data_IF_067471625662
#
_entry.id   IF_067471625662
#
_cell.length_a   1.000
_cell.length_b   1.000
_cell.length_c   1.000
_cell.angle_alpha   90.00
_cell.angle_beta   90.00
_cell.angle_gamma   90.00
#
_symmetry.space_group_name_H-M   'P 1'
#
loop_
_entity.id
_entity.type
_entity.pdbx_description
1 polymer ?
#
# COMPACT_ATOMS: atom_id res chain seq x y z
N UNK A 1 11.71 55.32 -68.56
CA UNK A 1 12.64 54.74 -67.29
C UNK A 1 11.39 54.46 -66.33
N UNK A 2 11.05 53.26 -66.04
CA UNK A 2 10.21 53.15 -64.90
C UNK A 2 10.96 52.15 -63.90
N UNK A 3 11.39 53.17 -62.93
CA UNK A 3 12.38 52.07 -62.06
C UNK A 3 11.07 51.73 -60.92
N UNK A 4 11.40 50.30 -60.78
CA UNK A 4 9.90 49.62 -60.21
C UNK A 4 10.78 49.34 -58.59
N UNK A 5 10.76 49.85 -57.53
CA UNK A 5 10.59 49.62 -55.93
C UNK A 5 10.35 48.26 -55.49
N UNK A 6 10.85 47.17 -55.74
CA UNK A 6 10.45 45.91 -54.38
C UNK A 6 10.97 46.26 -53.30
N UNK A 7 9.29 46.22 -52.82
CA UNK A 7 9.51 46.32 -51.12
C UNK A 7 9.56 44.76 -50.59
N UNK A 8 10.48 44.79 -50.32
CA UNK A 8 11.00 43.05 -48.98
C UNK A 8 9.95 43.60 -47.99
N UNK A 9 8.54 42.47 -47.62
CA UNK A 9 8.08 42.80 -46.63
C UNK A 9 8.85 41.08 -45.81
N UNK A 10 9.42 41.50 -44.31
CA UNK A 10 9.98 40.56 -43.45
C UNK A 10 8.85 40.45 -42.80
N UNK A 11 8.60 39.04 -43.01
CA UNK A 11 7.47 38.46 -42.10
C UNK A 11 8.24 38.03 -40.25
N UNK A 12 8.19 38.92 -39.79
CA UNK A 12 8.51 38.54 -38.52
C UNK A 12 7.72 37.53 -37.54
N UNK A 13 8.00 36.09 -37.95
CA UNK A 13 7.34 34.98 -37.10
C UNK A 13 7.80 35.39 -35.64
N UNK A 14 7.07 36.11 -34.61
CA UNK A 14 7.10 35.97 -33.23
C UNK A 14 6.62 34.46 -32.72
N UNK A 15 7.44 33.64 -32.55
CA UNK A 15 7.10 32.43 -31.73
C UNK A 15 6.49 32.68 -30.37
N UNK A 16 5.50 32.82 -30.18
CA UNK A 16 4.60 32.66 -28.62
C UNK A 16 5.14 31.27 -28.07
N UNK A 17 6.20 31.38 -27.60
CA UNK A 17 6.53 30.42 -26.61
C UNK A 17 5.67 30.37 -25.33
N UNK A 18 4.35 29.68 -25.38
CA UNK A 18 3.25 29.61 -24.21
C UNK A 18 3.77 29.15 -23.05
N UNK A 19 4.63 29.44 -22.42
CA UNK A 19 4.81 28.61 -20.94
C UNK A 19 3.66 28.63 -20.57
N UNK A 20 3.23 27.26 -20.48
CA UNK A 20 1.35 26.91 -20.02
C UNK A 20 2.33 27.32 -18.12
N UNK A 21 1.95 28.03 -17.53
CA UNK A 21 1.64 28.21 -16.40
C UNK A 21 1.10 27.13 -15.50
N UNK A 22 1.25 25.86 -14.75
CA UNK A 22 0.68 24.61 -14.46
C UNK A 22 -0.24 25.24 -13.36
N UNK A 23 -1.32 26.05 -13.74
CA UNK A 23 -2.47 26.50 -13.19
C UNK A 23 -2.76 25.36 -11.86
N UNK A 24 -2.42 25.70 -10.66
CA UNK A 24 -2.81 24.85 -9.44
C UNK A 24 -4.36 24.92 -9.25
N UNK A 25 -4.68 23.42 -9.23
CA UNK A 25 -6.15 23.24 -9.19
C UNK A 25 -6.57 22.42 -7.38
N UNK A 26 -7.41 22.46 -7.02
CA UNK A 26 -8.28 22.05 -5.67
C UNK A 26 -8.79 20.15 -6.68
N UNK A 27 -8.22 20.11 -6.02
CA UNK A 27 -9.00 18.37 -5.72
C UNK A 27 -9.80 17.81 -5.00
N UNK A 28 -10.84 17.29 -4.96
CA UNK A 28 -11.53 16.40 -3.98
C UNK A 28 -12.84 16.06 -4.48
N UNK A 29 -12.50 14.65 -5.20
CA UNK A 29 -13.24 13.91 -6.13
C UNK A 29 -12.80 12.14 -5.65
N UNK A 30 -13.65 11.50 -6.06
CA UNK A 30 -13.98 10.01 -6.49
C UNK A 30 -14.19 9.88 -8.15
N UNK A 31 -13.07 9.42 -8.36
CA UNK A 31 -13.32 8.98 -10.17
C UNK A 31 -13.41 7.15 -10.01
N UNK A 32 -13.64 6.46 -11.09
CA UNK A 32 -13.90 4.89 -11.36
C UNK A 32 -13.43 4.99 -12.98
N UNK A 33 -12.28 4.95 -12.30
CA UNK A 33 -11.41 4.42 -14.18
C UNK A 33 -11.68 2.57 -14.03
N UNK A 34 -11.60 2.06 -15.45
CA UNK A 34 -11.39 1.26 -16.28
C UNK A 34 -9.69 0.57 -15.46
N UNK A 35 -9.81 -0.55 -14.62
CA UNK A 35 -8.53 -0.94 -14.07
C UNK A 35 -8.95 -2.36 -14.20
N UNK A 36 -7.88 -3.15 -15.11
CA UNK A 36 -8.23 -4.94 -15.37
C UNK A 36 -9.60 -4.70 -15.56
N UNK A 37 -10.16 -4.35 -16.04
CA UNK A 37 -11.03 -4.46 -17.01
C UNK A 37 -12.40 -4.93 -15.84
N UNK A 38 -12.38 -3.87 -15.23
CA UNK A 38 -13.77 -3.46 -14.44
C UNK A 38 -13.93 -2.07 -13.70
N UNK A 39 -14.19 -1.47 -13.55
CA UNK A 39 -14.31 -0.11 -12.46
C UNK A 39 -14.09 -0.40 -11.03
N UNK A 40 -12.95 0.60 -11.15
CA UNK A 40 -12.72 0.69 -9.34
C UNK A 40 -11.97 2.03 -9.19
N UNK A 41 -12.82 2.07 -7.84
CA UNK A 41 -12.81 3.71 -7.58
C UNK A 41 -11.79 3.86 -6.56
N UNK A 42 -11.37 5.32 -7.02
CA UNK A 42 -9.86 6.42 -6.68
C UNK A 42 -10.13 7.39 -6.22
N UNK A 43 -10.08 8.03 -5.07
CA UNK A 43 -10.55 9.33 -4.37
C UNK A 43 -9.07 9.90 -4.50
N UNK A 44 -9.04 11.20 -4.89
CA UNK A 44 -8.20 11.89 -5.14
C UNK A 44 -8.50 13.39 -4.00
N UNK A 45 -7.48 13.81 -3.56
CA UNK A 45 -7.52 14.47 -2.83
C UNK A 45 -5.94 15.71 -2.73
N UNK A 46 -6.60 16.85 -3.07
CA UNK A 46 -4.97 18.06 -2.93
C UNK A 46 -5.75 19.24 -2.84
N UNK A 47 -5.19 20.08 -2.10
CA UNK A 47 -5.21 21.84 -2.31
C UNK A 47 -4.40 22.53 -3.57
N UNK A 48 -3.41 21.78 -4.45
CA UNK A 48 -2.80 22.21 -5.25
C UNK A 48 -2.28 20.75 -6.18
N UNK A 49 -2.97 20.69 -7.33
CA UNK A 49 -2.72 19.52 -8.57
C UNK A 49 -1.32 19.33 -8.38
N UNK A 50 -0.16 20.43 -8.21
CA UNK A 50 1.48 20.09 -8.74
C UNK A 50 1.87 19.52 -7.48
N UNK A 51 1.63 19.43 -6.46
CA UNK A 51 2.13 18.31 -5.40
C UNK A 51 2.34 16.77 -5.78
N UNK A 52 3.12 16.40 -5.51
CA UNK A 52 3.46 15.10 -6.35
C UNK A 52 2.57 13.68 -5.34
N UNK A 53 2.13 12.94 -6.03
CA UNK A 53 1.20 12.23 -5.92
C UNK A 53 1.73 10.66 -4.49
N UNK A 54 0.86 10.43 -3.55
CA UNK A 54 0.84 9.64 -2.62
C UNK A 54 0.07 8.49 -2.87
N UNK A 55 0.23 7.30 -3.35
CA UNK A 55 -0.67 6.65 -3.58
C UNK A 55 -0.65 5.68 -2.88
N UNK A 56 -1.50 5.14 -1.63
CA UNK A 56 -1.97 4.30 -0.71
C UNK A 56 -2.13 2.78 -1.07
N UNK A 57 -1.72 1.51 -1.12
CA UNK A 57 -2.26 0.61 -1.06
C UNK A 57 -2.67 -0.36 0.34
N UNK A 58 -4.02 -0.32 0.40
CA UNK A 58 -4.36 -0.73 1.54
C UNK A 58 -4.45 -2.25 2.17
N UNK A 59 -4.31 -2.44 3.32
CA UNK A 59 -4.39 -3.67 3.33
C UNK A 59 -5.25 -4.93 3.60
N UNK A 60 -5.43 -6.03 4.47
CA UNK A 60 -6.54 -6.44 4.17
C UNK A 60 -5.85 -7.57 3.56
N UNK A 61 -5.63 -8.40 2.58
CA UNK A 61 -6.98 -8.14 1.28
C UNK A 61 -8.57 -7.47 1.44
N UNK A 62 -8.52 -6.92 0.80
CA UNK A 62 -10.19 -6.28 0.76
C UNK A 62 -10.67 -5.13 1.64
N UNK A 63 -9.40 -4.18 2.26
CA UNK A 63 -10.02 -4.12 3.13
C UNK A 63 -10.37 -2.11 2.67
N UNK A 64 -11.17 -1.24 2.09
CA UNK A 64 -10.83 0.26 1.74
C UNK A 64 -10.05 1.32 3.30
N UNK A 65 -9.38 2.51 2.84
CA UNK A 65 -9.01 3.65 3.60
C UNK A 65 -9.96 4.72 2.96
N UNK A 66 -10.66 4.64 2.05
CA UNK A 66 -11.24 5.53 1.56
C UNK A 66 -11.95 6.70 2.99
N UNK A 67 -12.61 6.12 3.76
CA UNK A 67 -13.61 6.28 4.26
C UNK A 67 -12.78 6.64 6.08
N UNK A 68 -11.22 6.30 6.20
CA UNK A 68 -10.55 6.28 7.11
C UNK A 68 -9.47 7.15 6.97
N UNK A 69 -8.63 7.52 5.64
CA UNK A 69 -7.32 8.06 5.88
C UNK A 69 -7.79 9.56 6.20
N UNK A 70 -8.11 9.86 6.30
CA UNK A 70 -8.43 11.71 7.01
C UNK A 70 -7.62 11.49 8.17
N UNK A 71 -7.73 10.63 8.87
CA UNK A 71 -7.29 10.25 10.45
C UNK A 71 -5.67 10.35 10.65
N UNK A 72 -5.51 9.76 9.56
CA UNK A 72 -3.76 9.87 9.43
C UNK A 72 -3.12 10.52 8.21
N UNK A 73 -3.62 11.32 7.26
CA UNK A 73 -2.83 11.87 5.89
C UNK A 73 -3.48 13.63 6.27
N UNK A 74 -3.62 14.09 7.64
CA UNK A 74 -4.39 15.28 7.46
C UNK A 74 -2.81 16.32 7.28
N UNK A 75 -1.73 15.65 7.98
CA UNK A 75 -0.34 16.64 7.38
C UNK A 75 0.18 16.05 6.41
N UNK A 76 -0.11 14.95 5.70
CA UNK A 76 0.20 14.69 4.86
C UNK A 76 -0.14 15.62 2.84
N UNK A 77 -1.35 16.10 3.35
CA UNK A 77 -2.31 16.61 2.76
C UNK A 77 -1.14 18.32 2.24
N UNK A 78 -0.39 18.57 3.12
CA UNK A 78 0.27 19.63 3.23
C UNK A 78 1.49 19.55 1.77
N UNK A 79 1.51 18.24 1.64
CA UNK A 79 3.48 18.10 0.71
C UNK A 79 2.48 17.07 -0.34
N UNK A 80 1.17 16.45 -0.25
CA UNK A 80 1.31 15.57 -1.51
C UNK A 80 -0.10 15.64 -1.72
N UNK A 81 -0.58 15.52 -2.88
CA UNK A 81 -1.63 14.95 -3.56
C UNK A 81 -2.14 13.25 -3.03
N UNK A 82 -2.66 13.03 -2.48
CA UNK A 82 -3.42 11.94 -1.52
C UNK A 82 -4.17 11.14 -2.22
N UNK A 83 -3.61 9.88 -2.27
CA UNK A 83 -5.02 9.01 -3.57
C UNK A 83 -5.09 7.74 -2.72
N UNK A 84 -6.29 7.40 -2.52
CA UNK A 84 -6.75 6.31 -2.16
C UNK A 84 -7.56 5.29 -3.16
N UNK A 85 -7.24 4.07 -3.31
CA UNK A 85 -7.80 3.09 -4.09
C UNK A 85 -8.68 2.21 -3.25
N UNK A 86 -9.78 2.03 -3.68
CA UNK A 86 -10.34 0.76 -3.46
C UNK A 86 -9.97 -0.13 -4.32
N UNK A 87 -9.65 -1.10 -4.17
CA UNK A 87 -8.97 -2.47 -5.10
C UNK A 87 -10.56 -3.08 -5.65
N UNK A 88 -10.25 -4.16 -6.27
CA UNK A 88 -11.09 -4.61 -6.66
C UNK A 88 -11.44 -5.60 -5.64
N UNK A 89 -13.06 -5.90 -5.75
CA UNK A 89 -13.57 -6.62 -4.57
C UNK A 89 -13.51 -5.95 -3.39
N UNK A 90 -12.94 -4.32 -2.99
CA UNK A 90 -13.05 -3.96 -1.46
C UNK A 90 -13.65 -2.65 -1.40
N UNK A 91 -14.38 -2.62 -0.78
CA UNK A 91 -14.76 -0.96 -0.38
C UNK A 91 -15.77 -0.32 -1.33
N UNK A 92 -15.72 0.34 -1.51
CA UNK A 92 -16.60 1.50 -2.95
C UNK A 92 -16.71 0.77 -4.27
N UNK A 93 -15.39 -0.27 -4.42
CA UNK A 93 -15.02 -0.79 -6.06
C UNK A 93 -16.43 -2.12 -5.64
N UNK A 94 -16.42 -2.57 -4.59
CA UNK A 94 -17.02 -4.40 -4.76
C UNK A 94 -18.97 -3.24 -4.79
N UNK A 95 -18.98 -2.46 -4.09
CA UNK A 95 -20.21 -1.84 -4.32
C UNK A 95 -20.62 -1.40 -5.61
N UNK A 96 -19.72 -0.99 -6.07
CA UNK A 96 -20.22 -0.59 -7.34
C UNK A 96 -19.95 -1.37 -8.42
N UNK A 97 -19.40 -2.67 -8.50
CA UNK A 97 -19.62 -4.09 -9.04
C UNK A 97 -18.62 -5.37 -8.47
N UNK A 98 -18.85 -6.33 -8.47
CA UNK A 98 -17.77 -7.43 -8.12
C UNK A 98 -17.03 -7.80 -9.36
N UNK A 99 -15.85 -8.42 -8.69
CA UNK A 99 -14.80 -9.14 -10.03
C UNK A 99 -15.67 -10.34 -10.39
N UNK A 100 -15.19 -10.52 -12.35
CA UNK A 100 -15.93 -11.78 -12.82
C UNK A 100 -15.41 -12.80 -12.16
N UNK A 101 -14.05 -13.02 -11.56
CA UNK A 101 -13.55 -14.33 -10.40
C UNK A 101 -12.87 -13.67 -9.66
N UNK A 102 -12.57 -14.67 -8.88
CA UNK A 102 -11.63 -14.51 -7.90
C UNK A 102 -10.65 -13.96 -8.29
N UNK A 103 -9.89 -12.74 -6.91
CA UNK A 103 -8.68 -12.30 -7.21
C UNK A 103 -7.58 -13.21 -7.24
N UNK A 104 -6.54 -13.04 -7.97
CA UNK A 104 -5.59 -13.76 -8.13
C UNK A 104 -4.23 -12.24 -7.45
N UNK A 105 -3.28 -12.89 -6.88
CA UNK A 105 -2.15 -12.46 -6.66
C UNK A 105 -1.61 -11.33 -7.86
N UNK A 106 -1.57 -12.21 -8.98
CA UNK A 106 -1.06 -12.09 -10.19
C UNK A 106 -2.00 -10.40 -10.69
N UNK A 107 -2.88 -10.67 -10.50
CA UNK A 107 -4.03 -9.51 -11.01
C UNK A 107 -4.23 -8.52 -10.36
N UNK A 108 -4.06 -8.38 -8.80
CA UNK A 108 -3.94 -7.47 -8.52
C UNK A 108 -2.47 -6.34 -8.73
N UNK A 109 -1.85 -6.82 -8.87
CA UNK A 109 -0.15 -6.43 -9.24
C UNK A 109 -0.73 -5.68 -10.57
N UNK A 110 -1.25 -6.35 -11.59
CA UNK A 110 -1.77 -5.47 -12.58
C UNK A 110 -2.36 -4.64 -12.09
N UNK A 111 -3.30 -4.56 -11.94
CA UNK A 111 -4.58 -3.18 -11.19
C UNK A 111 -3.93 -2.49 -11.12
N UNK A 112 -2.31 -3.02 -9.86
CA UNK A 112 -1.34 -2.08 -9.29
C UNK A 112 -0.95 -1.18 -10.29
N UNK A 113 -0.28 -1.65 -11.25
CA UNK A 113 0.54 -0.96 -12.26
C UNK A 113 -0.64 -0.21 -12.74
N UNK A 114 -1.86 -0.65 -13.52
CA UNK A 114 -2.24 -0.20 -14.03
C UNK A 114 -3.37 1.58 -13.40
N UNK A 115 -3.17 1.37 -12.03
CA UNK A 115 -3.44 2.40 -11.48
C UNK A 115 -2.81 3.76 -11.25
N UNK A 116 -1.49 2.94 -10.74
CA UNK A 116 -0.07 3.99 -11.14
C UNK A 116 -0.13 4.55 -12.47
N UNK A 117 -0.28 4.14 -13.54
CA UNK A 117 0.01 4.56 -15.54
C UNK A 117 -1.46 5.53 -14.94
N UNK A 118 -2.46 5.16 -14.65
CA UNK A 118 -3.77 6.37 -14.38
C UNK A 118 -3.53 7.16 -13.72
N UNK A 119 -2.90 7.58 -12.60
CA UNK A 119 -2.60 8.58 -11.97
C UNK A 119 -1.55 9.24 -12.49
N UNK A 120 -0.84 8.85 -13.10
CA UNK A 120 0.53 9.54 -13.55
C UNK A 120 -0.32 10.32 -14.85
N UNK A 121 -0.96 10.05 -15.66
CA UNK A 121 -1.54 10.46 -16.82
C UNK A 121 -2.49 11.70 -16.30
N UNK A 122 -3.32 11.16 -15.06
CA UNK A 122 -4.25 12.37 -14.94
C UNK A 122 -3.95 13.14 -14.57
N UNK A 123 -2.80 13.16 -13.55
CA UNK A 123 -2.33 14.30 -12.77
C UNK A 123 -0.82 14.93 -13.56
N UNK A 124 -0.76 14.55 -14.63
CA UNK A 124 0.33 14.78 -15.42
C UNK A 124 1.66 14.74 -14.46
N UNK A 125 2.07 13.35 -14.05
CA UNK A 125 3.07 14.02 -12.99
C UNK A 125 4.15 12.60 -13.97
N UNK A 126 5.33 12.11 -13.34
CA UNK A 126 6.43 11.58 -14.41
C UNK A 126 6.42 9.95 -13.23
N UNK A 127 6.54 10.47 -12.08
CA UNK A 127 6.23 9.77 -10.96
C UNK A 127 5.66 9.83 -9.51
N UNK A 128 5.57 8.73 -8.94
CA UNK A 128 4.42 8.78 -7.53
C UNK A 128 5.34 8.35 -6.79
N UNK A 129 5.07 8.94 -5.30
CA UNK A 129 5.15 8.14 -3.94
C UNK A 129 4.64 6.98 -3.66
N UNK A 130 4.79 5.62 -3.40
CA UNK A 130 4.14 4.67 -3.12
C UNK A 130 4.21 4.45 -1.86
N UNK A 131 3.33 4.22 -0.71
CA UNK A 131 3.01 3.34 0.34
C UNK A 131 1.84 1.81 0.33
N UNK A 132 2.59 1.32 0.57
CA UNK A 132 1.82 -0.01 0.63
C UNK A 132 1.91 -0.61 2.16
N UNK A 133 0.56 -0.99 3.06
CA UNK A 133 0.65 -1.11 4.13
C UNK A 133 -0.24 -2.60 4.21
N UNK A 134 0.80 -3.66 5.27
CA UNK A 134 0.53 -4.74 5.03
C UNK A 134 0.44 -5.51 3.74
N UNK A 135 -0.86 -6.34 3.44
CA UNK A 135 -0.97 -6.49 2.68
C UNK A 135 -0.36 -5.76 0.83
N UNK A 136 -1.06 -4.53 1.45
CA UNK A 136 -0.53 -3.88 0.31
C UNK A 136 0.83 -3.83 -0.49
N UNK A 137 1.73 -3.91 0.49
CA UNK A 137 3.24 -4.57 0.36
C UNK A 137 3.68 -5.94 -0.81
N UNK A 138 2.80 -6.47 -0.88
CA UNK A 138 3.21 -7.43 -1.52
C UNK A 138 2.46 -6.81 -3.06
N UNK A 139 1.69 -5.79 -3.23
CA UNK A 139 1.65 -5.20 -4.29
C UNK A 139 2.62 -4.29 -4.44
N UNK A 140 2.96 -3.54 -3.40
CA UNK A 140 4.30 -2.46 -3.58
C UNK A 140 5.33 -2.82 -4.25
N UNK A 141 5.83 -4.50 -3.48
CA UNK A 141 7.35 -4.73 -3.79
C UNK A 141 7.15 -5.28 -5.65
N UNK A 142 6.14 -5.74 -6.08
CA UNK A 142 6.10 -6.14 -7.16
C UNK A 142 6.08 -4.76 -8.32
N UNK A 143 5.51 -3.52 -8.01
CA UNK A 143 6.26 -2.43 -8.43
C UNK A 143 7.86 -1.96 -8.13
N UNK A 144 8.26 -2.20 -7.25
CA UNK A 144 9.65 -1.99 -6.44
C UNK A 144 10.41 -2.63 -7.57
N UNK A 145 9.86 -4.03 -7.71
CA UNK A 145 11.00 -4.91 -8.51
C UNK A 145 10.77 -4.48 -9.97
N UNK A 146 9.70 -4.36 -10.79
CA UNK A 146 9.38 -4.98 -12.04
C UNK A 146 8.96 -2.99 -12.39
N UNK A 147 8.96 -2.39 -11.69
CA UNK A 147 8.70 -0.65 -12.29
C UNK A 147 9.03 0.28 -11.14
N UNK A 148 10.07 0.40 -10.90
CA UNK A 148 11.17 1.27 -10.00
C UNK A 148 11.40 2.64 -10.36
N UNK A 149 11.17 3.13 -11.97
CA UNK A 149 11.16 4.04 -12.80
C UNK A 149 10.05 5.20 -12.82
N UNK A 150 8.83 4.11 -12.08
CA UNK A 150 7.18 5.21 -12.01
C UNK A 150 7.97 5.92 -10.20
N UNK A 151 8.45 5.38 -9.61
CA UNK A 151 8.66 5.51 -8.01
C UNK A 151 9.71 6.85 -7.59
N UNK A 152 9.11 7.86 -7.05
CA UNK A 152 9.91 8.65 -6.50
C UNK A 152 11.32 8.05 -5.20
N UNK A 153 9.88 6.86 -4.40
CA UNK A 153 9.98 6.52 -3.48
C UNK A 153 9.14 5.55 -3.09
N UNK A 154 9.66 4.23 -2.35
CA UNK A 154 8.49 3.53 -1.68
C UNK A 154 8.22 3.57 -0.15
N UNK A 155 7.54 3.44 0.82
CA UNK A 155 7.06 3.57 2.25
C UNK A 155 6.30 1.93 2.63
N UNK A 156 7.16 1.18 2.88
CA UNK A 156 7.09 -0.09 3.13
C UNK A 156 6.12 -0.21 4.27
N UNK A 157 5.27 -0.48 4.67
CA UNK A 157 3.78 -0.47 6.76
C UNK A 157 4.07 -1.58 6.85
N UNK A 158 4.84 -2.20 8.04
CA UNK A 158 4.38 -3.64 8.43
C UNK A 158 4.16 -4.49 7.07
N UNK A 159 5.17 -4.37 6.37
CA UNK A 159 5.36 -5.35 5.03
C UNK A 159 5.27 -7.00 5.85
N UNK A 160 4.68 -7.83 4.63
CA UNK A 160 4.87 -8.83 4.18
C UNK A 160 6.00 -9.27 3.50
N UNK A 161 6.95 -9.74 4.25
CA UNK A 161 8.72 -9.63 3.69
C UNK A 161 8.94 -11.42 3.55
N UNK A 162 8.15 -12.33 4.62
CA UNK A 162 8.21 -13.69 4.30
C UNK A 162 6.88 -14.39 5.13
N UNK A 163 5.92 -14.40 4.22
CA UNK A 163 4.60 -14.73 5.22
C UNK A 163 4.53 -15.83 6.02
N UNK A 164 5.41 -17.29 5.59
CA UNK A 164 5.16 -18.31 5.87
C UNK A 164 6.01 -18.41 7.23
N UNK A 165 7.25 -17.43 7.43
CA UNK A 165 8.08 -17.35 8.60
C UNK A 165 7.45 -16.76 9.58
N UNK A 166 6.36 -15.53 9.12
CA UNK A 166 5.38 -14.62 10.20
C UNK A 166 4.44 -15.39 10.48
N UNK A 167 3.78 -16.20 9.82
CA UNK A 167 2.88 -17.33 10.28
C UNK A 167 3.19 -18.12 11.14
N UNK A 168 4.37 -18.92 11.31
CA UNK A 168 5.11 -20.19 11.80
C UNK A 168 5.44 -19.10 13.52
N UNK A 169 5.95 -18.29 13.31
CA UNK A 169 6.74 -17.61 14.48
C UNK A 169 5.10 -17.20 15.15
N UNK A 170 4.41 -16.21 14.66
CA UNK A 170 3.23 -15.75 15.31
C UNK A 170 2.03 -16.38 16.32
N UNK A 171 1.53 -18.18 15.27
CA UNK A 171 1.79 -19.13 16.10
C UNK A 171 2.37 -19.53 17.33
N UNK A 172 3.70 -19.96 17.33
CA UNK A 172 4.41 -20.31 18.32
C UNK A 172 4.30 -19.58 19.53
N UNK A 173 3.87 -17.72 19.16
CA UNK A 173 4.02 -16.60 20.28
C UNK A 173 2.71 -16.98 20.61
N UNK A 174 1.71 -17.33 20.27
CA UNK A 174 0.09 -17.62 20.14
C UNK A 174 -0.17 -18.69 21.52
N UNK A 175 -0.01 -19.73 20.78
CA UNK A 175 0.38 -20.95 21.85
C UNK A 175 1.27 -21.11 23.16
N UNK A 176 2.25 -20.48 23.49
CA UNK A 176 3.14 -20.15 24.56
C UNK A 176 1.91 -18.73 25.10
N UNK A 177 1.18 -17.76 24.63
CA UNK A 177 0.09 -17.08 25.23
C UNK A 177 -1.02 -17.63 25.85
N UNK A 178 -1.60 -18.68 25.23
CA UNK A 178 -2.85 -18.86 25.61
C UNK A 178 -2.61 -20.44 26.18
N UNK A 179 -1.29 -20.88 26.31
CA UNK A 179 -1.19 -22.16 27.38
C UNK A 179 -2.58 -22.46 27.88
N UNK A 180 -2.91 -21.52 29.08
CA UNK A 180 -3.39 -21.78 30.14
C UNK A 180 -5.05 -21.34 29.52
N UNK A 181 -5.33 -21.06 28.74
CA UNK A 181 -6.82 -21.10 27.78
C UNK A 181 -7.28 -22.55 27.66
N UNK A 182 -8.20 -23.31 27.89
CA UNK A 182 -8.43 -24.52 26.97
C UNK A 182 -8.61 -24.45 25.72
N UNK A 183 -9.37 -23.63 25.43
CA UNK A 183 -10.21 -23.14 23.89
C UNK A 183 -9.14 -22.82 22.97
N UNK A 184 -8.28 -21.84 23.53
CA UNK A 184 -7.44 -21.37 22.72
C UNK A 184 -6.38 -22.25 22.23
N UNK A 185 -5.80 -23.25 23.28
CA UNK A 185 -4.93 -24.63 22.86
C UNK A 185 -5.14 -25.25 22.33
N UNK A 186 -6.68 -25.88 22.53
CA UNK A 186 -6.97 -27.09 21.25
C UNK A 186 -7.16 -26.26 19.86
N UNK A 187 -7.72 -24.99 19.97
CA UNK A 187 -7.64 -24.57 18.66
C UNK A 187 -6.20 -23.86 17.87
N UNK A 188 -5.60 -23.87 18.51
CA UNK A 188 -4.15 -23.09 18.38
C UNK A 188 -3.65 -24.44 17.47
N UNK A 189 -3.73 -25.61 18.64
CA UNK A 189 -3.35 -27.06 17.82
C UNK A 189 -3.77 -27.59 17.17
N UNK A 190 -4.76 -27.29 16.38
CA UNK A 190 -5.13 -27.65 14.92
C UNK A 190 -5.03 -26.98 13.88
N UNK A 191 -4.52 -25.81 13.65
CA UNK A 191 -3.41 -24.88 13.39
C UNK A 191 -2.17 -25.75 12.53
N UNK A 192 -2.94 -25.49 11.04
CA UNK A 192 -1.61 -26.14 9.90
C UNK A 192 -1.02 -24.82 9.23
N UNK A 193 0.29 -25.00 9.35
CA UNK A 193 0.70 -24.01 8.38
C UNK A 193 2.13 -24.49 7.43
N UNK A 194 2.17 -24.65 5.88
CA UNK A 194 0.74 -23.59 5.32
C UNK A 194 -0.71 -24.09 5.55
N UNK A 195 -1.08 -23.10 5.46
CA UNK A 195 -2.73 -23.40 6.11
C UNK A 195 -3.49 -24.40 4.63
N UNK A 196 -4.48 -25.23 4.98
CA UNK A 196 -5.03 -26.49 4.49
C UNK A 196 -6.31 -26.00 4.03
N UNK A 197 -6.78 -25.51 5.23
CA UNK A 197 -8.70 -24.75 5.72
C UNK A 197 -8.59 -23.77 5.72
N UNK A 198 -9.52 -22.98 5.59
CA UNK A 198 -9.97 -21.26 6.16
C UNK A 198 -9.99 -21.28 7.69
N UNK A 199 -10.71 -22.30 8.55
CA UNK A 199 -10.07 -22.67 9.73
C UNK A 199 -8.72 -22.23 10.11
N UNK A 200 -7.45 -22.81 9.58
CA UNK A 200 -6.55 -22.34 9.80
C UNK A 200 -5.67 -20.63 10.34
N UNK A 201 -6.39 -20.12 9.10
CA UNK A 201 -6.39 -18.49 9.51
C UNK A 201 -7.35 -17.68 10.09
N UNK A 202 -8.29 -18.48 10.36
CA UNK A 202 -8.94 -17.76 11.12
C UNK A 202 -9.17 -18.05 12.64
N UNK A 203 -8.43 -19.37 13.13
CA UNK A 203 -8.06 -20.12 14.62
C UNK A 203 -6.90 -18.64 15.23
N UNK A 204 -5.65 -18.46 14.14
CA UNK A 204 -4.69 -17.81 14.17
C UNK A 204 -5.10 -16.12 14.57
N UNK A 205 -5.60 -15.41 13.25
CA UNK A 205 -6.24 -14.09 13.03
C UNK A 205 -7.07 -13.97 14.63
N UNK A 206 -8.43 -14.97 14.83
CA UNK A 206 -9.10 -14.82 16.07
C UNK A 206 -8.09 -14.72 17.22
N UNK A 207 -7.34 -15.45 17.45
CA UNK A 207 -6.48 -15.37 18.66
C UNK A 207 -5.26 -14.02 19.16
N UNK A 208 -4.93 -13.85 18.04
CA UNK A 208 -3.95 -13.00 17.58
C UNK A 208 -4.62 -11.58 18.17
N UNK A 209 -5.81 -11.25 17.27
CA UNK A 209 -7.31 -9.95 17.72
C UNK A 209 -7.37 -10.07 19.61
N UNK A 210 -7.54 -11.21 19.67
CA UNK A 210 -7.81 -11.38 21.11
C UNK A 210 -6.74 -10.95 22.05
N UNK A 211 -5.65 -11.57 21.84
CA UNK A 211 -4.63 -10.50 22.48
C UNK A 211 -4.48 -9.33 22.00
N UNK A 212 -4.85 -8.77 21.00
CA UNK A 212 -4.83 -7.24 21.03
C UNK A 212 -5.74 -6.68 21.72
N UNK A 213 -6.85 -7.22 22.68
CA UNK A 213 -7.99 -6.72 23.61
C UNK A 213 -9.28 -6.72 22.50
N UNK A 214 -9.22 -7.31 21.27
CA UNK A 214 -10.74 -7.38 20.87
C UNK A 214 -11.40 -8.49 20.93
N UNK A 215 -12.51 -8.38 22.09
CA UNK A 215 -12.82 -9.56 22.45
C UNK A 215 -14.24 -10.01 21.46
N UNK A 216 -14.76 -9.13 20.72
CA UNK A 216 -15.69 -9.20 19.58
C UNK A 216 -14.96 -10.59 18.80
N UNK A 217 -14.18 -11.10 18.66
CA UNK A 217 -13.51 -11.95 17.92
C UNK A 217 -13.90 -13.04 17.86
N UNK A 218 -14.55 -13.58 19.28
CA UNK A 218 -15.10 -14.85 19.85
C UNK A 218 -16.57 -14.95 19.49
N UNK A 219 -17.08 -14.33 18.49
CA UNK A 219 -18.56 -14.35 18.32
C UNK A 219 -18.65 -15.02 17.01
N UNK A 220 -19.86 -15.11 16.78
CA UNK A 220 -20.42 -16.48 15.68
C UNK A 220 -20.84 -14.86 14.84
N UNK A 221 -20.65 -13.92 14.72
CA UNK A 221 -20.88 -12.62 13.30
C UNK A 221 -19.36 -12.78 12.87
N UNK A 222 -18.12 -12.54 14.37
CA UNK A 222 -17.01 -12.51 13.55
C UNK A 222 -16.52 -13.75 12.68
N UNK A 223 -16.68 -14.68 13.28
CA UNK A 223 -16.81 -16.01 12.49
C UNK A 223 -17.41 -16.08 10.89
N UNK A 224 -18.62 -15.86 11.08
CA UNK A 224 -19.18 -15.91 9.83
C UNK A 224 -18.42 -14.59 8.93
N UNK A 225 -18.43 -13.44 9.26
CA UNK A 225 -17.96 -12.55 8.72
C UNK A 225 -16.39 -12.92 7.82
N UNK A 226 -15.58 -13.60 8.59
CA UNK A 226 -14.34 -13.99 8.18
C UNK A 226 -14.14 -15.07 7.18
N UNK A 227 -15.24 -16.16 7.37
CA UNK A 227 -15.46 -17.13 6.34
C UNK A 227 -15.66 -16.51 4.87
N UNK A 228 -16.99 -15.34 5.14
CA UNK A 228 -17.41 -15.35 4.02
C UNK A 228 -16.56 -14.44 3.10
N UNK A 229 -15.48 -13.75 4.28
CA UNK A 229 -14.02 -12.92 3.50
C UNK A 229 -12.97 -14.41 2.94
N UNK A 230 -12.91 -15.19 3.83
CA UNK A 230 -11.72 -16.18 3.14
C UNK A 230 -12.70 -17.07 1.56
N UNK A 231 -13.89 -16.88 1.37
CA UNK A 231 -14.60 -17.14 0.45
C UNK A 231 -13.72 -16.54 -0.87
N UNK A 232 -13.43 -15.12 -0.58
CA UNK A 232 -13.26 -14.00 -1.92
C UNK A 232 -11.48 -14.52 -1.83
N UNK A 233 -11.16 -13.83 -0.57
CA UNK A 233 -9.85 -14.00 -0.45
C UNK A 233 -8.83 -15.36 -0.43
N UNK A 234 -9.12 -15.78 0.28
CA UNK A 234 -7.83 -16.85 0.51
C UNK A 234 -7.09 -17.82 -0.76
N UNK A 235 -7.67 -17.94 -1.76
CA UNK A 235 -7.20 -18.23 -3.45
C UNK A 235 -5.77 -17.23 -2.89
N UNK A 236 -6.28 -15.80 -3.08
CA UNK A 236 -4.79 -14.88 -2.85
C UNK A 236 -3.93 -15.02 -1.95
N UNK A 237 -4.51 -15.00 -1.06
CA UNK A 237 -3.93 -15.34 0.75
C UNK A 237 -2.72 -16.51 0.99
N UNK A 238 -3.26 -17.62 0.02
CA UNK A 238 -2.77 -18.88 -0.01
C UNK A 238 -1.63 -18.34 -1.05
N UNK A 239 -1.58 -17.66 -2.29
CA UNK A 239 -0.44 -17.35 -3.17
C UNK A 239 1.00 -16.62 -2.25
N UNK A 240 0.33 -15.64 -1.14
CA UNK A 240 1.09 -15.01 -0.17
C UNK A 240 1.82 -15.66 0.53
N UNK A 241 1.82 -16.79 1.20
CA UNK A 241 2.38 -17.41 1.78
C UNK A 241 3.82 -17.90 1.22
N UNK A 242 3.98 -17.85 -0.20
CA UNK A 242 5.27 -18.63 -1.26
C UNK A 242 5.84 -17.18 -1.03
N UNK A 243 5.87 -15.75 -0.57
CA UNK A 243 6.70 -14.75 -0.22
C UNK A 243 7.53 -15.24 0.27
N UNK A 244 8.63 -14.67 0.20
CA UNK A 244 9.98 -14.83 0.60
C UNK A 244 11.13 -13.58 0.42
N UNK A 245 10.95 -12.41 0.42
CA UNK A 245 12.06 -11.47 -0.22
C UNK A 245 13.39 -11.78 0.43
N UNK A 246 13.50 -11.60 1.37
CA UNK A 246 15.04 -12.28 1.53
C UNK A 246 15.54 -13.02 0.35
N UNK A 247 14.53 -14.19 -0.42
CA UNK A 247 15.33 -15.09 -1.67
C UNK A 247 15.33 -14.24 -2.51
N UNK A 248 14.00 -13.74 -3.29
CA UNK A 248 13.73 -13.60 -4.34
C UNK A 248 13.81 -11.91 -4.32
N UNK A 249 14.24 -10.99 -3.53
CA UNK A 249 14.34 -9.46 -3.65
C UNK A 249 15.21 -9.14 -2.87
N UNK A 250 16.77 -9.18 -3.16
CA UNK A 250 17.96 -8.57 -2.41
C UNK A 250 18.24 -7.35 -3.05
N UNK A 251 18.12 -6.65 -3.95
CA UNK A 251 18.65 -5.40 -4.78
C UNK A 251 17.26 -4.73 -5.24
N UNK A 252 17.19 -3.28 -4.70
CA UNK A 252 15.94 -2.42 -5.73
C UNK A 252 16.42 -1.49 -5.79
N UNK A 253 15.86 -1.12 -6.64
CA UNK A 253 16.27 0.27 -7.38
C UNK A 253 16.11 1.66 -7.64
N UNK A 254 14.87 1.63 -6.42
CA UNK A 254 14.40 3.02 -5.97
C UNK A 254 14.55 3.11 -4.42
N UNK A 255 14.48 4.47 -3.76
CA UNK A 255 14.80 5.04 -2.38
C UNK A 255 13.35 4.14 -1.42
N UNK A 256 13.89 3.36 -0.48
CA UNK A 256 12.68 2.54 0.06
C UNK A 256 13.14 2.71 1.83
N UNK A 257 11.63 3.36 2.29
CA UNK A 257 11.40 3.44 3.52
C UNK A 257 11.00 2.64 4.18
N UNK A 258 11.16 1.56 5.37
CA UNK A 258 10.56 0.87 6.22
C UNK A 258 9.50 1.22 7.24
N UNK A 259 8.61 1.46 7.94
CA UNK A 259 8.08 1.43 8.71
C UNK A 259 7.51 0.57 9.46
N UNK A 260 7.64 0.02 10.58
CA UNK A 260 7.04 -1.15 11.48
C UNK A 260 7.13 -0.82 12.68
N UNK A 261 5.95 -1.85 13.43
CA UNK A 261 5.40 -1.48 14.90
C UNK A 261 6.34 -2.14 15.54
N UNK A 262 7.07 -1.84 17.08
CA UNK A 262 7.58 -2.54 17.38
C UNK A 262 6.93 -3.95 18.22
N UNK A 263 5.62 -3.94 17.97
CA UNK A 263 4.94 -4.80 18.66
C UNK A 263 4.08 -5.93 17.92
N UNK A 264 4.69 -5.39 16.54
CA UNK A 264 3.80 -6.46 15.48
C UNK A 264 4.60 -7.77 15.30
N UNK A 265 4.04 -8.95 15.33
CA UNK A 265 3.91 -10.21 15.67
C UNK A 265 3.25 -11.07 14.16
N UNK A 266 2.45 -9.50 13.86
CA UNK A 266 1.52 -10.12 12.25
C UNK A 266 2.41 -10.17 11.18
N UNK A 267 2.96 -9.30 10.79
CA UNK A 267 4.64 -9.01 9.70
C UNK A 267 5.66 -9.42 10.53
N UNK A 268 6.13 -9.44 11.43
CA UNK A 268 7.02 -9.87 12.75
C UNK A 268 7.96 -9.23 12.04
N UNK A 269 8.19 -8.24 13.30
CA UNK A 269 9.30 -6.93 13.20
C UNK A 269 10.57 -7.47 12.90
N UNK A 270 11.04 -8.36 13.94
CA UNK A 270 12.23 -9.19 13.66
C UNK A 270 12.36 -9.48 11.98
N UNK A 271 12.11 -10.16 11.10
CA UNK A 271 11.80 -10.29 10.22
C UNK A 271 11.95 -9.33 8.95
N UNK A 272 11.01 -7.96 9.36
CA UNK A 272 11.54 -6.72 8.75
C UNK A 272 12.93 -6.47 8.82
N UNK A 273 13.26 -6.22 10.15
CA UNK A 273 14.46 -6.21 10.23
C UNK A 273 15.48 -6.55 10.27
N UNK A 274 15.75 -7.77 9.75
CA UNK A 274 16.59 -8.79 9.33
C UNK A 274 16.65 -8.19 7.89
N UNK A 275 15.31 -8.45 7.11
CA UNK A 275 15.62 -7.92 5.65
C UNK A 275 16.15 -6.67 5.21
N UNK A 276 16.07 -5.31 5.89
CA UNK A 276 15.99 -3.96 5.93
C UNK A 276 17.79 -4.59 5.86
N UNK A 277 18.26 -5.24 6.93
CA UNK A 277 20.34 -4.84 6.76
C UNK A 277 20.25 -5.82 5.62
N UNK A 278 19.92 -6.68 5.06
CA UNK A 278 20.22 -7.56 3.72
C UNK A 278 20.14 -6.89 2.48
N UNK A 279 19.34 -6.16 2.42
CA UNK A 279 18.33 -5.34 1.30
C UNK A 279 19.50 -4.56 1.09
N UNK A 280 19.73 -4.14 -0.17
CA UNK A 280 20.33 -3.39 -1.17
C UNK A 280 19.81 -2.14 -1.70
N UNK A 281 19.88 -1.36 -1.26
CA UNK A 281 18.52 -0.18 -2.39
C UNK A 281 19.51 1.26 -2.49
N UNK A 282 19.47 2.12 -3.12
CA UNK A 282 20.15 3.21 -3.51
C UNK A 282 19.90 4.51 -1.94
N UNK A 283 18.95 4.04 -1.51
CA UNK A 283 18.67 4.90 -0.25
C UNK A 283 17.32 4.51 0.55
N UNK A 284 17.87 3.30 1.80
CA UNK A 284 16.96 3.02 3.23
C UNK A 284 17.23 3.38 4.13
N UNK A 285 15.50 3.11 4.87
CA UNK A 285 16.08 4.05 6.21
C UNK A 285 14.69 2.84 6.96
N UNK A 286 14.99 2.68 8.08
CA UNK A 286 13.99 1.54 9.31
C UNK A 286 13.39 2.71 9.80
N UNK A 287 12.49 2.76 10.38
CA UNK A 287 11.42 3.55 11.54
C UNK A 287 10.86 2.79 12.30
N UNK A 288 11.11 2.51 13.59
CA UNK A 288 10.16 1.93 14.71
C UNK A 288 9.58 2.55 15.26
N UNK A 289 8.17 2.22 15.19
CA UNK A 289 7.27 2.46 16.32
C UNK A 289 6.68 2.18 17.17
N UNK A 290 7.46 2.44 18.47
CA UNK A 290 7.67 1.93 19.71
C UNK A 290 6.37 1.42 20.61
N UNK A 291 5.43 1.78 20.47
CA UNK A 291 4.02 2.01 20.85
C UNK A 291 3.23 0.78 20.01
N UNK A 292 3.22 0.85 18.58
CA UNK A 292 2.73 0.38 17.95
C UNK A 292 2.42 -1.09 17.51
N UNK A 293 1.27 -1.88 17.06
CA UNK A 293 2.10 -3.36 16.73
C UNK A 293 1.52 -2.97 15.35
N UNK A 294 0.52 -3.84 14.38
CA UNK A 294 0.22 -3.97 13.32
C UNK A 294 -0.38 -2.99 12.87
N UNK A 295 -0.83 -1.70 12.93
CA UNK A 295 -1.90 -0.30 12.95
C UNK A 295 -0.73 0.85 13.29
N UNK A 296 0.48 0.82 12.90
CA UNK A 296 1.13 1.88 13.31
C UNK A 296 0.54 3.79 12.78
N UNK A 297 -0.22 3.75 12.05
CA UNK A 297 -0.81 4.65 11.03
C UNK A 297 -2.28 5.29 11.85
N UNK A 298 -3.05 4.45 13.00
CA UNK A 298 -3.95 4.38 13.83
C UNK A 298 -3.01 4.80 14.85
N UNK A 299 -2.40 4.06 15.70
CA UNK A 299 -1.65 3.66 17.25
C UNK A 299 -1.15 5.21 17.00
N UNK A 300 -0.23 5.56 16.41
CA UNK A 300 0.84 6.94 16.25
C UNK A 300 0.71 7.59 15.00
N UNK A 301 -0.46 8.49 14.45
CA UNK A 301 -0.40 8.65 13.40
C UNK A 301 0.24 10.49 13.25
N UNK A 302 0.20 10.64 14.04
CA UNK A 302 1.34 12.12 14.19
C UNK A 302 2.65 11.55 13.73
N UNK A 303 3.21 10.83 14.59
CA UNK A 303 4.42 10.69 14.25
C UNK A 303 4.97 8.99 12.97
N UNK A 304 3.89 9.11 12.29
CA UNK A 304 3.74 8.61 10.75
C UNK A 304 3.45 9.41 10.10
N UNK A 305 3.12 10.27 9.92
CA UNK A 305 2.75 11.21 9.29
C UNK A 305 4.05 12.31 9.07
N UNK A 306 4.75 12.45 9.92
CA UNK A 306 5.72 13.44 10.57
C UNK A 306 7.14 12.78 10.03
N UNK A 307 7.06 11.78 9.98
CA UNK A 307 8.50 10.37 9.83
C UNK A 307 8.30 10.44 7.81
N UNK A 308 7.12 10.16 7.51
CA UNK A 308 6.71 10.98 5.66
C UNK A 308 7.70 11.99 5.28
N UNK A 309 6.91 12.95 5.91
CA UNK A 309 7.69 14.43 5.69
C UNK A 309 8.71 14.53 5.47
N UNK A 310 9.38 13.95 6.82
CA UNK A 310 11.07 14.46 7.01
C UNK A 310 11.88 13.10 5.80
N UNK A 311 11.24 12.11 5.20
CA UNK A 311 12.03 11.68 4.54
C UNK A 311 12.04 12.15 2.86
N UNK A 312 11.05 13.23 2.61
CA UNK A 312 11.19 13.96 1.38
C UNK A 312 11.96 15.42 1.69
N UNK A 313 12.35 16.08 2.86
CA UNK A 313 13.84 16.95 3.04
C UNK A 313 14.67 16.66 3.00
N UNK A 314 14.87 14.96 3.42
CA UNK A 314 16.17 14.55 3.44
C UNK A 314 16.64 14.13 1.67
N UNK A 315 15.29 13.87 0.89
CA UNK A 315 15.84 13.51 -0.72
C UNK A 315 16.22 14.95 -0.95
N UNK A 316 15.46 15.60 -0.83
CA UNK A 316 15.64 16.94 -1.59
C UNK A 316 17.11 18.18 -1.19
N UNK A 317 17.87 17.95 -0.35
CA UNK A 317 19.05 18.20 0.08
C UNK A 317 20.11 17.24 -0.70
N UNK A 318 20.04 16.04 -1.43
CA UNK A 318 20.83 15.21 -1.71
C UNK A 318 20.97 15.47 -3.13
N UNK A 319 20.10 16.31 -3.96
CA UNK A 319 20.01 16.44 -5.42
C UNK A 319 20.77 17.94 -5.45
#
# INVERSE_FOLDING_TARGET
MKTSLKILAILLLTTNLSFGQNISVKIDTLLTPEIGGIKQVVEIKTDDSNKPILLFLSGGPGSSMINTADNFTNSLKNKFTIVQWDQRDAGKTLELNASPTQPSVEQMEKDTYQVIRFLIKELNQEKIYLLGSSWGNVLGFYIVENHPELLHSYFAVNPVISQLASEMELLKILKVHFIENPIASKELASVNIPFKIDEDLFYIRKWLFFKEGKEYVTTDAFKNGFLKWSETWSPAWNEVMNIDLPKTLKEVNCPIYFFTGKKDIQTSTQITEKYFEELKAPKKDLFLFEKSGHQIHHDEPEKFQNTIIKTLETNKTEE
#
